data_IF_298988547143
#
_entry.id   IF_298988547143
#
_cell.length_a   1.000
_cell.length_b   1.000
_cell.length_c   1.000
_cell.angle_alpha   90.00
_cell.angle_beta   90.00
_cell.angle_gamma   90.00
#
_symmetry.space_group_name_H-M   'P 1'
#
loop_
_entity.id
_entity.type
_entity.pdbx_description
1 polymer ?
#
# COMPACT_ATOMS: atom_id res chain seq x y z
N UNK A 1 18.55 4.45 -5.46
CA UNK A 1 17.53 4.53 -5.82
C UNK A 1 16.62 4.50 -4.31
N UNK A 2 16.77 4.26 -3.18
CA UNK A 2 16.35 3.89 -1.94
C UNK A 2 16.33 5.51 -0.91
N UNK A 3 17.73 6.24 -1.27
CA UNK A 3 17.18 7.95 -1.02
C UNK A 3 16.06 8.51 -1.50
N UNK A 4 16.50 8.22 -2.71
CA UNK A 4 14.93 9.36 -3.21
C UNK A 4 13.51 8.63 -4.04
N UNK A 5 13.62 7.65 -3.77
CA UNK A 5 12.12 7.25 -4.07
C UNK A 5 11.77 6.13 -2.92
N UNK A 6 11.27 6.55 -1.84
CA UNK A 6 10.85 5.67 -0.83
C UNK A 6 9.63 4.55 -1.10
N UNK A 7 9.57 3.86 -1.99
CA UNK A 7 8.84 2.98 -2.39
C UNK A 7 9.67 1.25 -2.53
N UNK A 8 9.57 0.63 -1.47
CA UNK A 8 10.20 -0.79 -1.18
C UNK A 8 9.26 -1.91 -2.48
N UNK A 9 8.05 -1.50 -2.55
CA UNK A 9 7.36 -2.75 -3.47
C UNK A 9 7.70 -2.22 -5.00
N UNK A 10 7.95 -1.07 -5.41
CA UNK A 10 8.44 -0.77 -6.54
C UNK A 10 10.13 -0.64 -7.20
N UNK A 11 10.62 -0.62 -6.33
CA UNK A 11 12.13 -0.72 -6.17
C UNK A 11 12.64 -2.18 -6.27
N UNK A 12 11.63 -3.46 -5.96
CA UNK A 12 11.97 -4.70 -6.05
C UNK A 12 11.07 -5.37 -7.19
N UNK A 13 9.66 -4.63 -7.81
CA UNK A 13 9.44 -4.83 -9.05
C UNK A 13 10.35 -4.34 -10.31
N UNK A 14 11.10 -3.40 -10.37
CA UNK A 14 12.21 -2.52 -11.03
C UNK A 14 13.44 -2.95 -11.33
N UNK A 15 14.15 -3.49 -9.67
CA UNK A 15 15.24 -4.05 -9.90
C UNK A 15 15.33 -5.63 -10.53
N UNK A 16 13.97 -6.31 -10.05
CA UNK A 16 13.29 -7.71 -10.41
C UNK A 16 13.39 -7.67 -12.17
N UNK A 17 12.96 -6.54 -12.57
CA UNK A 17 12.62 -6.53 -14.41
C UNK A 17 14.14 -6.55 -15.18
N UNK A 18 14.87 -5.40 -14.31
CA UNK A 18 15.83 -5.06 -14.96
C UNK A 18 17.28 -6.49 -14.66
N UNK A 19 17.31 -7.46 -13.65
CA UNK A 19 17.74 -8.28 -13.57
C UNK A 19 17.45 -9.32 -14.53
N UNK A 20 16.01 -9.47 -14.49
CA UNK A 20 15.69 -10.09 -15.86
C UNK A 20 15.96 -10.08 -17.47
N UNK A 21 16.74 -9.12 -17.14
CA UNK A 21 17.47 -8.37 -18.48
C UNK A 21 16.01 -7.22 -19.06
N UNK A 22 14.88 -7.30 -19.08
CA UNK A 22 14.04 -6.09 -18.92
C UNK A 22 14.57 -4.99 -19.46
N UNK A 23 13.62 -4.11 -20.35
CA UNK A 23 14.41 -2.50 -20.62
C UNK A 23 13.64 -1.56 -19.31
N UNK A 24 14.25 -0.20 -19.46
CA UNK A 24 14.32 0.82 -18.16
C UNK A 24 12.66 1.40 -17.97
N UNK A 25 11.92 1.13 -19.75
CA UNK A 25 10.95 1.77 -19.70
C UNK A 25 9.95 0.38 -18.67
N UNK A 26 10.25 -0.48 -19.24
CA UNK A 26 9.31 -1.88 -18.07
C UNK A 26 9.16 -1.83 -16.90
N UNK A 27 10.58 -1.69 -16.39
CA UNK A 27 10.70 -1.25 -14.74
C UNK A 27 10.31 0.22 -14.57
N UNK A 28 10.21 1.13 -15.35
CA UNK A 28 9.33 2.32 -14.58
C UNK A 28 8.11 2.39 -14.84
N UNK A 29 7.35 1.61 -16.07
CA UNK A 29 6.16 1.44 -15.84
C UNK A 29 5.48 0.29 -14.69
N UNK A 30 6.21 -0.70 -14.00
CA UNK A 30 5.52 -1.49 -13.08
C UNK A 30 5.70 -0.80 -11.86
N UNK A 31 7.00 0.14 -12.10
CA UNK A 31 7.42 1.21 -10.67
C UNK A 31 5.84 1.50 -10.63
N UNK A 32 5.69 2.74 -11.17
CA UNK A 32 4.85 3.60 -11.75
C UNK A 32 3.01 2.91 -10.98
N UNK A 33 2.85 1.44 -11.70
CA UNK A 33 1.86 0.69 -11.29
C UNK A 33 1.30 0.10 -9.70
N UNK A 34 2.87 0.01 -9.29
CA UNK A 34 2.76 -0.60 -8.21
C UNK A 34 2.91 0.82 -7.24
N UNK A 35 3.17 1.94 -7.50
CA UNK A 35 3.06 3.03 -6.49
C UNK A 35 1.77 3.82 -6.78
N UNK A 36 0.54 3.79 -7.62
CA UNK A 36 -0.33 3.91 -8.00
C UNK A 36 -1.37 3.70 -6.90
N UNK A 37 -1.03 2.79 -6.28
CA UNK A 37 -1.96 2.65 -4.73
C UNK A 37 -2.03 3.58 -3.44
N UNK A 38 -0.71 4.40 -3.79
CA UNK A 38 -0.59 5.86 -3.07
C UNK A 38 -0.80 6.75 -3.68
N UNK A 39 -2.23 7.02 -4.57
CA UNK A 39 -2.83 8.17 -4.84
C UNK A 39 -3.65 8.31 -4.25
N UNK A 40 -4.46 7.02 -3.77
CA UNK A 40 -6.05 6.78 -3.14
C UNK A 40 -5.59 6.49 -1.32
N UNK A 41 -4.29 6.24 -1.03
CA UNK A 41 -4.17 6.90 0.39
C UNK A 41 -3.56 8.16 0.70
N UNK A 42 -3.18 8.52 -0.16
CA UNK A 42 -2.47 10.00 -0.16
C UNK A 42 -4.07 10.87 -0.07
N UNK A 43 -5.07 10.80 -0.85
CA UNK A 43 -6.43 11.28 -0.94
C UNK A 43 -6.94 10.77 0.32
N UNK A 44 -6.69 9.99 1.10
CA UNK A 44 -7.49 9.84 1.78
C UNK A 44 -6.89 10.66 3.33
N UNK A 45 -5.43 10.46 3.70
CA UNK A 45 -4.49 11.42 4.46
C UNK A 45 -4.75 12.48 4.60
N UNK A 46 -4.75 13.18 3.19
CA UNK A 46 -4.79 14.88 2.80
C UNK A 46 -5.17 15.85 3.74
N UNK A 47 -6.80 15.50 3.96
CA UNK A 47 -7.39 16.04 4.74
C UNK A 47 -7.12 16.08 6.76
N UNK A 48 -6.38 15.32 6.96
CA UNK A 48 -5.27 15.55 8.12
C UNK A 48 -4.34 16.11 8.27
N UNK A 49 -3.24 16.49 6.70
CA UNK A 49 -2.37 17.30 7.03
C UNK A 49 -2.83 18.87 7.58
N UNK A 50 -1.84 18.65 8.49
CA UNK A 50 -1.76 20.65 8.62
C UNK A 50 -1.10 21.07 7.65
N UNK A 51 -1.39 22.62 7.61
CA UNK A 51 -0.01 23.84 6.79
C UNK A 51 -0.77 23.86 5.57
N UNK A 52 -0.21 24.40 4.53
CA UNK A 52 -0.43 24.91 3.06
C UNK A 52 -0.61 24.06 2.27
N UNK A 53 -0.55 24.33 0.81
CA UNK A 53 -0.67 22.87 -0.22
C UNK A 53 0.86 22.50 -0.78
N UNK A 54 1.53 23.27 -0.34
CA UNK A 54 3.32 22.62 -0.46
C UNK A 54 3.48 21.93 0.49
N UNK A 55 3.49 22.38 1.65
CA UNK A 55 3.42 21.36 3.32
C UNK A 55 2.69 20.18 2.65
N UNK A 56 1.99 19.92 2.73
CA UNK A 56 0.65 18.94 2.64
C UNK A 56 1.45 18.14 1.50
N UNK A 57 1.94 18.39 0.44
CA UNK A 57 2.06 17.62 -0.96
C UNK A 57 3.81 16.75 -0.27
N UNK A 58 4.72 17.70 0.00
CA UNK A 58 5.79 17.77 1.09
C UNK A 58 5.27 16.27 2.37
N UNK A 59 4.85 16.10 3.26
CA UNK A 59 4.20 15.46 4.16
C UNK A 59 3.65 14.34 3.24
N UNK A 60 3.16 14.14 1.68
CA UNK A 60 2.63 13.12 1.37
C UNK A 60 3.24 12.22 0.50
N UNK A 61 4.57 12.74 0.64
CA UNK A 61 6.10 11.91 0.16
C UNK A 61 6.28 10.56 1.65
N UNK A 62 5.61 11.03 3.08
CA UNK A 62 6.14 10.51 4.24
C UNK A 62 5.17 9.27 3.77
N UNK A 63 3.77 9.21 3.21
CA UNK A 63 2.74 8.40 3.11
C UNK A 63 3.78 6.90 2.64
N UNK A 64 3.53 6.07 3.08
CA UNK A 64 3.95 4.56 2.57
C UNK A 64 3.27 3.88 3.86
N UNK A 65 3.03 2.55 2.97
CA UNK A 65 1.76 1.41 3.60
C UNK A 65 1.90 1.20 5.63
N UNK A 66 2.98 1.40 5.38
CA UNK A 66 3.25 1.16 7.07
C UNK A 66 2.96 1.86 8.31
N UNK A 67 3.23 3.32 7.42
CA UNK A 67 3.02 4.64 8.29
C UNK A 67 1.55 4.64 8.17
N UNK A 68 0.57 4.41 6.70
CA UNK A 68 -0.41 4.80 6.91
C UNK A 68 -1.33 3.97 8.02
N UNK A 69 -0.97 2.73 7.76
CA UNK A 69 -1.84 1.58 8.70
C UNK A 69 -1.56 2.15 10.18
N UNK A 70 -0.56 2.35 10.62
CA UNK A 70 -0.42 2.50 12.01
C UNK A 70 -0.63 4.63 12.63
N UNK A 71 -0.76 4.96 11.38
CA UNK A 71 -1.93 6.21 11.86
C UNK A 71 -3.06 6.42 11.60
N UNK A 72 -3.49 5.45 11.65
CA UNK A 72 -5.18 5.32 11.16
C UNK A 72 -5.80 5.05 12.25
N UNK A 73 -6.84 5.95 12.63
CA UNK A 73 -7.46 6.04 14.16
C UNK A 73 -9.07 5.33 13.78
N UNK A 74 -8.98 4.66 12.64
CA UNK A 74 -10.29 3.93 12.96
C UNK A 74 -11.99 4.58 11.81
N UNK A 75 -11.68 5.62 12.54
CA UNK A 75 -12.98 6.80 11.99
C UNK A 75 -12.48 7.51 10.88
N UNK A 76 -11.69 7.15 9.92
CA UNK A 76 -11.18 8.05 8.45
C UNK A 76 -10.20 8.87 8.98
N UNK A 77 -10.16 9.33 9.82
CA UNK A 77 -8.93 10.40 10.61
C UNK A 77 -7.59 9.54 10.50
N UNK A 78 -6.45 10.63 10.42
CA UNK A 78 -5.25 10.31 10.75
C UNK A 78 -4.38 10.45 11.60
N UNK A 79 -3.17 10.28 12.21
CA UNK A 79 -2.35 10.96 12.76
C UNK A 79 -1.15 11.31 12.01
N UNK A 80 -1.43 12.74 11.61
CA UNK A 80 -0.21 12.98 11.48
C UNK A 80 1.50 13.03 12.04
N UNK A 81 1.28 13.53 13.56
CA UNK A 81 3.16 12.94 14.37
C UNK A 81 3.18 12.02 13.92
N UNK A 82 2.20 10.43 14.02
CA UNK A 82 3.11 9.25 13.66
C UNK A 82 3.06 8.68 12.53
N UNK A 83 1.95 9.43 11.96
CA UNK A 83 2.74 8.91 10.56
C UNK A 83 4.23 9.50 9.89
N UNK A 84 4.32 10.69 10.09
CA UNK A 84 5.40 11.36 9.86
C UNK A 84 6.46 10.82 10.47
N UNK A 85 6.76 10.30 12.16
CA UNK A 85 7.26 9.89 12.80
C UNK A 85 7.97 8.19 12.90
N UNK A 86 7.05 7.59 12.18
CA UNK A 86 6.80 6.38 11.52
C UNK A 86 7.56 6.26 10.32
N UNK A 87 7.27 7.20 9.34
CA UNK A 87 7.95 7.22 7.75
C UNK A 87 9.17 7.44 8.25
N UNK A 88 9.48 8.53 8.98
CA UNK A 88 11.40 8.78 9.04
C UNK A 88 11.92 8.02 9.91
N UNK A 89 11.56 6.91 10.66
CA UNK A 89 12.23 6.33 11.11
C UNK A 89 12.25 4.83 10.07
N UNK A 90 11.32 4.48 9.38
CA UNK A 90 11.08 3.41 7.94
C UNK A 90 12.07 4.02 6.78
N UNK A 91 12.33 5.41 6.76
CA UNK A 91 13.24 5.47 5.85
C UNK A 91 14.65 5.42 5.92
N UNK A 92 15.29 6.12 7.31
CA UNK A 92 16.33 5.45 7.61
C UNK A 92 16.50 4.00 7.90
N UNK A 93 15.41 3.57 8.48
CA UNK A 93 16.29 1.80 8.06
C UNK A 93 16.31 1.16 7.09
N UNK A 94 15.17 1.91 5.37
CA UNK A 94 15.18 1.15 4.72
C UNK A 94 16.83 1.98 3.53
N UNK A 95 17.25 2.59 4.06
CA UNK A 95 18.49 3.33 3.55
C UNK A 95 19.10 2.74 4.11
N UNK A 96 19.57 2.41 5.59
CA UNK A 96 20.37 2.19 5.70
C UNK A 96 20.42 0.40 5.46
N UNK A 97 19.70 -0.35 5.66
CA UNK A 97 19.41 -1.72 5.06
C UNK A 97 19.67 -1.65 3.72
N UNK A 98 19.41 -1.06 2.68
CA UNK A 98 20.16 -0.73 1.32
C UNK A 98 21.19 -0.70 1.30
N UNK A 99 21.74 0.07 1.83
CA UNK A 99 23.55 0.45 2.06
C UNK A 99 24.00 -0.94 2.52
N UNK A 100 23.39 -1.30 3.75
CA UNK A 100 24.56 -2.99 4.47
C UNK A 100 23.94 -4.14 3.33
N UNK A 101 22.97 -4.25 2.87
CA UNK A 101 22.53 -5.04 2.09
C UNK A 101 23.17 -5.20 0.29
N UNK A 102 23.78 -3.72 0.21
CA UNK A 102 24.52 -3.27 -1.82
C UNK A 102 26.28 -4.02 -0.75
N UNK A 103 26.63 -3.39 0.05
CA UNK A 103 28.20 -3.78 0.86
C UNK A 103 28.16 -5.14 0.88
N UNK A 104 27.06 -5.99 1.83
CA UNK A 104 27.66 -7.46 2.24
C UNK A 104 26.72 -8.17 1.87
N UNK A 105 25.84 -8.02 0.98
CA UNK A 105 24.46 -8.97 0.30
C UNK A 105 25.15 -9.95 -0.37
N UNK A 106 26.12 -10.06 -0.92
CA UNK A 106 27.61 -11.48 -1.22
C UNK A 106 27.69 -12.45 -0.47
N UNK A 107 28.16 -11.85 1.30
CA UNK A 107 28.38 -12.24 1.92
C UNK A 107 26.97 -13.08 2.97
N UNK A 108 25.80 -12.82 2.56
CA UNK A 108 24.69 -13.26 3.42
C UNK A 108 24.47 -14.39 2.62
N UNK A 109 24.96 -15.24 1.67
CA UNK A 109 24.66 -17.03 1.04
C UNK A 109 23.18 -16.76 -0.11
N UNK A 110 22.27 -17.75 0.43
CA UNK A 110 21.21 -17.76 -0.23
C UNK A 110 20.17 -17.19 0.30
N UNK A 111 19.54 -15.33 -0.19
CA UNK A 111 18.39 -14.93 0.08
C UNK A 111 17.21 -16.08 0.87
N UNK A 112 17.16 -16.83 -0.09
CA UNK A 112 15.93 -17.88 -0.37
C UNK A 112 16.08 -18.92 0.73
N UNK A 113 17.49 -19.22 1.00
CA UNK A 113 17.29 -20.13 2.12
C UNK A 113 17.10 -19.56 3.72
N UNK A 114 17.07 -18.06 3.53
CA UNK A 114 17.24 -17.21 4.98
C UNK A 114 15.71 -16.86 4.71
N UNK A 115 14.98 -17.53 3.99
CA UNK A 115 13.63 -16.90 3.99
C UNK A 115 13.24 -15.35 4.08
N UNK A 116 14.04 -14.44 3.26
CA UNK A 116 13.91 -13.65 2.72
C UNK A 116 12.90 -12.83 1.63
N UNK A 117 12.57 -13.56 1.04
CA UNK A 117 11.52 -13.81 0.02
C UNK A 117 10.19 -13.63 0.36
N UNK A 118 10.04 -14.41 1.67
CA UNK A 118 8.72 -14.49 2.31
C UNK A 118 8.45 -12.95 2.86
N UNK A 119 9.43 -12.22 3.23
CA UNK A 119 9.17 -10.68 4.26
C UNK A 119 8.37 -10.24 3.79
N UNK A 120 7.99 -9.75 2.78
CA UNK A 120 7.19 -8.90 2.15
C UNK A 120 5.51 -9.39 2.13
N UNK A 121 5.15 -10.81 1.69
CA UNK A 121 4.09 -11.16 1.72
C UNK A 121 3.99 -11.26 3.18
N UNK A 122 4.72 -11.84 4.43
CA UNK A 122 4.44 -12.01 5.70
C UNK A 122 4.21 -10.50 6.26
N UNK A 123 4.36 -9.62 5.81
CA UNK A 123 4.23 -8.02 6.06
C UNK A 123 3.20 -7.90 5.54
N UNK A 124 2.42 -8.01 4.63
CA UNK A 124 1.38 -7.51 3.93
C UNK A 124 0.20 -8.67 4.62
N UNK A 125 0.39 -9.75 4.60
CA UNK A 125 -0.40 -10.61 5.28
C UNK A 125 -0.98 -10.19 6.48
N UNK A 126 0.26 -9.48 7.12
CA UNK A 126 -0.24 -8.94 8.56
C UNK A 126 -1.36 -7.83 8.70
N UNK A 127 -0.69 -6.70 8.00
CA UNK A 127 -1.56 -5.32 7.76
C UNK A 127 -2.79 -6.37 7.28
N UNK A 128 -3.09 -6.89 6.18
CA UNK A 128 -4.29 -7.52 5.77
C UNK A 128 -5.35 -8.01 7.03
N UNK A 129 -4.65 -8.98 7.80
CA UNK A 129 -5.44 -9.20 9.11
C UNK A 129 -6.06 -8.63 9.81
N UNK A 130 -5.10 -6.99 9.97
CA UNK A 130 -5.78 -5.80 10.94
C UNK A 130 -7.09 -5.25 10.10
N UNK A 131 -7.07 -5.35 9.27
CA UNK A 131 -8.30 -5.12 8.53
C UNK A 131 -9.35 -5.75 8.55
N UNK A 132 -9.16 -7.25 8.14
CA UNK A 132 -10.42 -8.15 8.58
C UNK A 132 -11.37 -8.28 9.71
N UNK A 133 -11.59 -7.01 10.48
CA UNK A 133 -12.81 -6.95 11.09
C UNK A 133 -13.57 -7.14 11.03
N UNK A 134 -14.23 -7.01 9.74
CA UNK A 134 -15.75 -6.96 9.19
C UNK A 134 -15.69 -8.30 8.31
N UNK A 135 -17.20 -8.83 8.13
CA UNK A 135 -17.49 -9.45 7.34
C UNK A 135 -17.38 -8.87 5.90
N UNK A 136 -17.79 -7.74 5.60
CA UNK A 136 -17.22 -6.96 4.29
C UNK A 136 -16.06 -7.02 4.04
N UNK A 137 -15.56 -6.60 5.23
CA UNK A 137 -13.86 -6.47 4.78
C UNK A 137 -13.10 -7.50 4.10
N UNK A 138 -13.55 -9.18 4.88
CA UNK A 138 -13.46 -10.33 4.92
C UNK A 138 -13.62 -10.55 2.87
N UNK A 139 -15.21 -9.98 2.63
CA UNK A 139 -15.35 -10.20 1.48
C UNK A 139 -15.01 -9.67 0.62
N UNK A 140 -14.43 -8.57 0.40
CA UNK A 140 -13.96 -7.58 -0.47
C UNK A 140 -12.31 -7.89 -0.80
N UNK A 141 -11.91 -8.58 0.39
CA UNK A 141 -10.87 -9.26 0.75
C UNK A 141 -10.41 -10.56 -0.12
N UNK A 142 -11.31 -10.94 0.42
CA UNK A 142 -11.41 -12.75 -0.76
C UNK A 142 -11.86 -11.97 -2.15
N UNK A 143 -12.46 -11.13 -2.70
CA UNK A 143 -12.47 -10.98 -3.80
C UNK A 143 -11.52 -10.32 -4.50
N UNK A 144 -10.84 -9.08 -3.87
CA UNK A 144 -9.51 -8.82 -4.65
C UNK A 144 -8.30 -10.13 -4.84
N UNK A 145 -7.99 -10.82 -3.95
CA UNK A 145 -7.30 -12.01 -3.48
C UNK A 145 -7.75 -13.03 -4.71
N UNK A 146 -8.94 -13.40 -5.02
CA UNK A 146 -9.54 -14.15 -6.09
C UNK A 146 -9.38 -13.33 -7.65
N UNK A 147 -9.49 -11.88 -7.65
CA UNK A 147 -9.04 -11.19 -9.03
C UNK A 147 -7.16 -11.37 -8.82
N UNK A 148 -6.49 -11.42 -8.13
CA UNK A 148 -5.46 -11.45 -8.23
C UNK A 148 -4.46 -12.73 -8.53
N UNK A 149 -5.49 -13.79 -8.06
CA UNK A 149 -4.79 -15.23 -8.23
C UNK A 149 -4.84 -15.26 -9.69
N UNK A 150 -6.49 -15.25 -10.35
CA UNK A 150 -6.83 -15.66 -11.96
C UNK A 150 -5.64 -14.60 -12.76
N UNK A 151 -5.20 -13.25 -12.20
CA UNK A 151 -4.05 -12.44 -13.00
C UNK A 151 -3.24 -12.79 -13.26
N UNK A 152 -2.49 -13.07 -11.98
CA UNK A 152 -0.97 -13.34 -11.65
C UNK A 152 -0.50 -14.09 -13.18
N UNK A 153 -0.95 -15.59 -13.35
CA UNK A 153 -0.46 -15.95 -14.29
C UNK A 153 -0.77 -15.53 -15.68
N UNK A 154 -1.14 -14.16 -16.27
CA UNK A 154 -1.49 -13.97 -17.32
C UNK A 154 -1.30 -12.34 -18.02
N UNK A 155 -1.38 -11.74 -16.54
CA UNK A 155 -1.16 -10.08 -16.67
C UNK A 155 0.47 -9.86 -16.78
N UNK A 156 0.83 -8.72 -17.08
CA UNK A 156 2.72 -8.18 -16.69
C UNK A 156 2.09 -7.68 -14.80
N UNK A 157 3.64 -7.61 -14.28
CA UNK A 157 3.66 -7.57 -13.00
C UNK A 157 3.12 -5.94 -12.26
N UNK A 158 2.10 -6.15 -11.65
CA UNK A 158 1.41 -4.60 -11.06
C UNK A 158 0.02 -4.25 -11.39
N UNK A 159 -0.59 -5.18 -12.47
CA UNK A 159 -1.37 -5.01 -13.45
C UNK A 159 -2.73 -6.23 -12.14
N UNK A 160 -2.57 -7.18 -11.82
CA UNK A 160 -3.30 -7.91 -11.12
C UNK A 160 -3.26 -7.06 -9.84
N UNK A 161 -2.42 -6.02 -9.07
CA UNK A 161 -2.73 -5.75 -7.91
C UNK A 161 -3.50 -4.41 -7.93
N UNK A 162 -3.31 -3.31 -9.36
CA UNK A 162 -4.13 -2.70 -9.83
C UNK A 162 -5.83 -3.20 -10.09
N UNK A 163 -5.87 -4.17 -11.02
CA UNK A 163 -7.47 -4.97 -10.76
C UNK A 163 -8.08 -5.01 -9.63
N UNK A 164 -7.28 -5.90 -8.94
CA UNK A 164 -7.45 -6.34 -7.18
C UNK A 164 -8.11 -5.51 -6.72
N UNK A 165 -7.72 -3.82 -6.84
CA UNK A 165 -7.91 -3.17 -6.27
C UNK A 165 -9.10 -2.46 -6.20
N UNK A 166 -9.66 -2.65 -7.00
CA UNK A 166 -10.96 -1.82 -7.40
C UNK A 166 -12.29 -2.70 -6.95
N UNK A 167 -11.99 -4.24 -6.67
CA UNK A 167 -12.56 -5.11 -5.85
C UNK A 167 -13.11 -3.99 -4.01
N UNK A 168 -12.17 -2.93 -3.39
CA UNK A 168 -12.40 -2.28 -2.22
C UNK A 168 -14.03 -1.10 -3.40
N UNK A 169 -14.15 -0.98 -4.35
CA UNK A 169 -14.82 0.07 -4.72
C UNK A 169 -16.30 -0.96 -4.92
N UNK A 170 -16.39 -1.79 -4.82
CA UNK A 170 -17.60 -2.65 -4.18
C UNK A 170 -17.65 -2.26 -2.94
N UNK A 171 -16.74 -2.45 -1.84
CA UNK A 171 -17.17 -1.98 -0.46
C UNK A 171 -17.73 -0.98 -0.24
N UNK A 172 -16.78 0.17 -1.18
CA UNK A 172 -17.10 1.75 -0.78
C UNK A 172 -18.94 1.84 -1.02
N UNK A 173 -19.39 1.21 -2.39
CA UNK A 173 -21.16 1.19 -3.19
C UNK A 173 -21.24 0.77 -2.16
N UNK A 174 -21.18 -0.54 -1.21
CA UNK A 174 -22.32 -1.11 -0.92
C UNK A 174 -22.49 -0.31 0.64
N UNK A 175 -21.35 0.42 1.09
CA UNK A 175 -21.05 1.53 2.48
C UNK A 175 -22.32 2.26 2.47
N UNK A 176 -21.68 3.29 1.11
CA UNK A 176 -22.95 4.63 0.70
C UNK A 176 -24.25 4.15 0.70
N UNK A 177 -24.81 3.19 0.44
CA UNK A 177 -26.20 2.31 0.03
C UNK A 177 -26.73 2.30 1.22
N UNK A 178 -25.81 1.39 2.57
CA UNK A 178 -26.13 0.98 3.67
C UNK A 178 -26.26 2.79 4.81
N UNK A 179 -25.46 3.30 4.29
CA UNK A 179 -25.71 4.86 4.83
C UNK A 179 -27.03 5.63 4.49
N UNK A 180 -27.23 5.51 3.32
CA UNK A 180 -28.43 5.87 2.56
C UNK A 180 -29.96 5.58 3.31
N UNK A 181 -29.84 4.27 3.35
CA UNK A 181 -30.91 3.10 3.92
C UNK A 181 -31.38 3.66 5.53
N UNK A 182 -29.75 3.82 6.51
CA UNK A 182 -29.75 3.91 7.79
C UNK A 182 -30.76 5.26 7.67
N UNK A 183 -30.38 6.52 6.93
CA UNK A 183 -30.70 8.17 6.84
C UNK A 183 -31.99 7.98 6.22
N UNK A 184 -32.46 7.30 5.61
CA UNK A 184 -33.79 7.46 5.22
C UNK A 184 -34.74 6.66 6.38
N UNK A 185 -34.54 5.46 6.90
CA UNK A 185 -35.30 5.03 8.03
C UNK A 185 -35.47 5.85 9.24
N UNK A 186 -34.32 6.50 9.79
CA UNK A 186 -34.21 7.86 10.54
C UNK A 186 -34.93 8.79 9.96
N UNK A 187 -35.28 9.50 8.78
CA UNK A 187 -35.99 10.30 8.35
C UNK A 187 -37.50 10.14 8.34
N UNK A 188 -38.26 8.98 8.33
CA UNK A 188 -39.40 8.50 7.75
C UNK A 188 -39.76 7.97 9.01
N UNK A 189 -39.12 7.80 10.64
CA UNK A 189 -39.91 7.52 12.26
C UNK A 189 -40.72 9.13 12.08
N UNK A 190 -42.15 8.81 12.18
CA UNK A 190 -43.00 10.03 12.61
C UNK A 190 -42.58 10.39 13.79
N UNK A 191 -42.32 11.67 14.50
CA UNK A 191 -42.60 11.86 15.90
C UNK A 191 -43.56 11.85 16.38
#
# INVERSE_FOLDING_TARGET
>A
MSAIVFAGSAQFASVSIIAAGGGAGAAVAAASLMNSRFLPMSAAVGPSFSGGPLKRAAKGQAVVDASWAMSSRGDGSFDEHLLLGASAIAYVTWVAGTAVGAIWGDKLGDPDALGLDAIFPAFFFGLLLNELHSGRARGVAALGAAIAVALVPIAPPGIPVLVASLASLVGLTRRARADMQLRQEAEGEPR
#
